data_IF_599104008976
#
_entry.id   IF_599104008976
#
_cell.length_a   1.000
_cell.length_b   1.000
_cell.length_c   1.000
_cell.angle_alpha   90.00
_cell.angle_beta   90.00
_cell.angle_gamma   90.00
#
_symmetry.space_group_name_H-M   'P 1'
#
loop_
_entity.id
_entity.type
_entity.pdbx_description
1 polymer ?
#
# COMPACT_ATOMS: atom_id res chain seq x y z
N UNK A 1 71.48 8.40 44.42
CA UNK A 1 70.32 9.32 44.69
C UNK A 1 68.96 9.18 44.10
N UNK A 2 67.88 8.58 44.32
CA UNK A 2 67.01 7.99 43.48
C UNK A 2 65.57 8.67 43.01
N UNK A 3 65.00 8.82 42.10
CA UNK A 3 63.51 9.04 41.54
C UNK A 3 63.17 8.59 40.24
N UNK A 4 62.97 7.25 40.67
CA UNK A 4 61.33 7.40 40.16
C UNK A 4 60.62 8.04 38.57
N UNK A 5 60.17 7.28 38.04
CA UNK A 5 59.28 6.17 37.77
C UNK A 5 57.90 6.34 36.12
N UNK A 6 57.78 5.31 35.67
CA UNK A 6 56.64 5.15 35.02
C UNK A 6 56.63 4.03 34.25
N UNK A 7 56.44 2.54 34.83
CA UNK A 7 55.36 1.88 34.24
C UNK A 7 54.47 2.67 32.80
N UNK A 8 54.54 2.27 31.56
CA UNK A 8 53.98 2.17 30.78
C UNK A 8 53.57 0.79 30.15
N UNK A 9 51.77 0.14 30.32
CA UNK A 9 51.60 -1.00 30.10
C UNK A 9 51.01 -0.55 28.44
N UNK A 10 51.25 -1.14 27.49
CA UNK A 10 50.98 -1.17 25.96
C UNK A 10 49.82 -2.66 25.83
N UNK A 11 49.08 -2.32 26.35
CA UNK A 11 47.78 -3.53 25.77
C UNK A 11 47.23 -3.44 24.24
N UNK A 12 48.30 -4.66 23.59
CA UNK A 12 48.27 -4.37 22.20
C UNK A 12 46.73 -5.15 21.78
N UNK A 13 45.68 -3.80 21.41
CA UNK A 13 44.29 -4.55 20.58
C UNK A 13 44.04 -5.43 19.74
N UNK A 14 43.50 -6.87 19.76
CA UNK A 14 42.83 -7.46 18.84
C UNK A 14 41.87 -6.68 18.32
N UNK A 15 42.41 -6.21 17.00
CA UNK A 15 40.75 -6.05 16.29
C UNK A 15 39.86 -7.22 15.50
N UNK A 16 39.66 -7.75 16.12
CA UNK A 16 38.27 -8.62 15.54
C UNK A 16 37.09 -7.87 14.53
N UNK A 17 37.99 -8.29 13.47
CA UNK A 17 36.83 -8.16 11.84
C UNK A 17 35.55 -8.85 12.42
N UNK A 18 34.80 -8.38 12.99
CA UNK A 18 33.13 -9.32 13.01
C UNK A 18 32.64 -8.25 11.71
N UNK A 19 32.77 -8.88 10.29
CA UNK A 19 31.73 -9.19 9.16
C UNK A 19 30.80 -9.43 9.74
N UNK A 20 29.43 -8.48 10.48
CA UNK A 20 28.62 -9.23 10.39
C UNK A 20 28.10 -9.77 9.05
N UNK A 21 27.51 -10.86 8.91
CA UNK A 21 26.72 -11.75 8.17
C UNK A 21 25.26 -10.86 8.13
N UNK A 22 24.78 -9.57 7.85
CA UNK A 22 23.92 -9.26 7.06
C UNK A 22 22.62 -10.27 6.62
N UNK A 23 22.19 -11.18 7.63
CA UNK A 23 21.17 -12.03 6.61
C UNK A 23 20.21 -11.33 5.76
N UNK A 24 19.79 -11.53 4.29
CA UNK A 24 19.11 -10.72 3.69
C UNK A 24 17.93 -10.55 3.81
N UNK A 25 17.67 -9.14 4.78
CA UNK A 25 16.44 -9.18 5.02
C UNK A 25 15.29 -9.97 3.81
N UNK A 26 14.67 -10.39 4.79
CA UNK A 26 13.88 -11.75 3.56
C UNK A 26 12.50 -10.53 3.81
N UNK A 27 11.85 -10.60 3.06
CA UNK A 27 10.49 -9.69 2.38
C UNK A 27 9.75 -10.32 2.86
N UNK A 28 8.33 -10.14 3.09
CA UNK A 28 7.48 -10.46 3.81
C UNK A 28 6.45 -11.48 3.48
N UNK A 29 5.99 -12.65 4.39
CA UNK A 29 5.56 -13.95 3.74
C UNK A 29 4.02 -13.62 3.51
N UNK A 30 4.04 -13.97 1.97
CA UNK A 30 2.69 -13.55 0.74
C UNK A 30 2.03 -14.90 1.24
N UNK A 31 0.48 -14.78 1.34
CA UNK A 31 0.40 -15.64 2.26
C UNK A 31 -1.55 -15.31 0.99
N UNK A 32 -1.50 -17.16 0.49
CA UNK A 32 -2.62 -17.51 -0.36
C UNK A 32 -3.62 -18.80 0.10
N UNK A 33 -3.12 -18.80 1.42
CA UNK A 33 -3.63 -20.17 1.96
C UNK A 33 -5.20 -20.25 2.13
N UNK A 34 -5.95 -19.12 2.54
CA UNK A 34 -7.09 -18.52 2.88
C UNK A 34 -8.14 -18.56 2.11
N UNK A 35 -7.28 -17.95 0.52
CA UNK A 35 -8.24 -18.07 -0.76
C UNK A 35 -8.40 -19.49 -1.43
N UNK A 36 -7.15 -20.05 -1.48
CA UNK A 36 -7.45 -21.74 -1.87
C UNK A 36 -8.31 -22.59 -1.04
N UNK A 37 -8.23 -22.30 0.51
CA UNK A 37 -9.14 -22.98 1.48
C UNK A 37 -10.75 -22.52 1.11
N UNK A 38 -11.07 -21.37 0.64
CA UNK A 38 -12.39 -20.77 0.53
C UNK A 38 -12.55 -21.57 -0.76
N UNK A 39 -11.92 -21.57 -2.02
CA UNK A 39 -12.15 -21.74 -3.24
C UNK A 39 -12.44 -23.48 -3.71
N UNK A 40 -11.66 -24.01 -2.54
CA UNK A 40 -11.94 -25.51 -2.27
C UNK A 40 -12.89 -25.96 -1.20
N UNK A 41 -13.63 -24.96 -0.66
CA UNK A 41 -14.77 -25.33 -0.01
C UNK A 41 -16.22 -24.74 -1.28
N UNK A 42 -15.86 -23.67 -2.13
CA UNK A 42 -16.83 -22.93 -3.26
C UNK A 42 -16.75 -24.80 -4.08
N UNK A 43 -15.85 -25.04 -4.21
CA UNK A 43 -15.69 -26.61 -5.63
C UNK A 43 -16.79 -27.20 -4.97
N UNK A 44 -16.10 -27.86 -3.84
CA UNK A 44 -17.46 -28.95 -3.09
C UNK A 44 -18.59 -28.46 -3.04
N UNK A 45 -18.94 -27.37 -2.80
CA UNK A 45 -20.21 -27.22 -2.63
C UNK A 45 -21.27 -26.78 -3.89
N UNK A 46 -20.53 -26.66 -5.32
CA UNK A 46 -20.82 -25.54 -6.56
C UNK A 46 -21.56 -24.61 -6.95
N UNK A 47 -20.51 -23.90 -5.59
CA UNK A 47 -20.14 -22.03 -5.66
C UNK A 47 -21.62 -22.42 -4.64
N UNK A 48 -22.29 -22.49 -3.62
CA UNK A 48 -23.29 -22.12 -2.91
C UNK A 48 -22.73 -22.80 -1.25
N UNK A 49 -21.67 -22.77 -0.54
CA UNK A 49 -21.53 -23.08 0.57
C UNK A 49 -22.71 -22.67 1.80
N UNK A 50 -23.21 -23.45 3.05
CA UNK A 50 -23.53 -22.99 3.66
C UNK A 50 -23.35 -21.97 4.88
N UNK A 51 -23.73 -21.22 5.24
CA UNK A 51 -23.43 -20.44 6.62
C UNK A 51 -22.37 -21.24 7.68
N UNK A 52 -23.04 -22.73 7.70
CA UNK A 52 -22.37 -23.51 8.69
C UNK A 52 -20.72 -23.97 8.14
N UNK A 53 -20.88 -24.35 6.79
CA UNK A 53 -19.84 -24.74 6.29
C UNK A 53 -18.66 -23.77 5.97
N UNK A 54 -19.24 -21.84 5.67
CA UNK A 54 -18.14 -21.10 6.16
C UNK A 54 -17.41 -20.84 6.91
N UNK A 55 -18.36 -21.21 8.16
CA UNK A 55 -18.08 -21.10 9.84
C UNK A 55 -16.62 -21.78 9.66
N UNK A 56 -17.28 -22.90 9.48
CA UNK A 56 -16.07 -24.52 9.91
C UNK A 56 -15.17 -24.60 8.85
N UNK A 57 -15.85 -24.70 7.81
CA UNK A 57 -14.44 -25.12 7.03
C UNK A 57 -13.60 -24.25 6.73
N UNK A 58 -13.82 -22.78 6.70
CA UNK A 58 -13.57 -21.47 5.99
C UNK A 58 -12.90 -20.83 7.26
N UNK A 59 -13.85 -20.09 8.22
CA UNK A 59 -13.26 -19.08 9.32
C UNK A 59 -12.98 -19.79 9.99
N UNK A 60 -13.15 -20.74 10.81
CA UNK A 60 -12.35 -21.13 12.39
C UNK A 60 -11.15 -21.45 11.71
N UNK A 61 -10.97 -22.48 10.90
CA UNK A 61 -9.18 -22.88 10.54
C UNK A 61 -8.32 -21.60 9.78
N UNK A 62 -9.23 -20.58 9.78
CA UNK A 62 -8.20 -19.37 8.90
C UNK A 62 -6.97 -18.76 9.72
N UNK A 63 -6.48 -18.14 9.07
CA UNK A 63 -4.81 -17.53 9.13
C UNK A 63 -5.37 -16.14 9.92
N UNK A 64 -4.50 -15.71 10.98
CA UNK A 64 -4.64 -14.33 12.02
C UNK A 64 -4.95 -13.01 11.14
N UNK A 65 -4.27 -13.31 9.53
CA UNK A 65 -4.69 -11.71 9.27
C UNK A 65 -6.28 -12.04 8.62
N UNK A 66 -6.95 -13.53 8.15
CA UNK A 66 -8.56 -13.46 7.90
C UNK A 66 -9.59 -13.31 9.28
N UNK A 67 -8.65 -13.55 10.18
CA UNK A 67 -9.57 -13.27 11.57
C UNK A 67 -9.72 -11.76 11.98
N UNK A 68 -8.27 -11.19 11.93
CA UNK A 68 -8.50 -9.85 12.02
C UNK A 68 -8.95 -8.82 10.73
N UNK A 69 -9.05 -9.02 9.84
CA UNK A 69 -10.06 -8.50 8.94
C UNK A 69 -11.60 -9.18 8.91
N UNK A 70 -11.87 -9.68 9.48
CA UNK A 70 -12.96 -10.64 9.64
C UNK A 70 -13.56 -9.49 11.19
N UNK A 71 -13.01 -9.55 11.99
CA UNK A 71 -13.19 -8.76 13.24
C UNK A 71 -13.52 -6.90 12.37
N UNK A 72 -12.53 -6.44 11.93
CA UNK A 72 -12.42 -5.14 11.68
C UNK A 72 -13.08 -4.74 10.69
N UNK A 73 -13.55 -5.89 9.49
CA UNK A 73 -14.45 -5.64 8.40
C UNK A 73 -15.87 -5.78 8.86
N UNK A 74 -16.03 -6.80 9.78
CA UNK A 74 -17.21 -7.48 9.81
C UNK A 74 -17.22 -8.24 9.07
N UNK A 75 -16.72 -9.08 9.00
CA UNK A 75 -16.83 -10.38 8.21
C UNK A 75 -17.15 -11.55 9.03
N UNK A 76 -18.24 -12.13 8.26
CA UNK A 76 -19.30 -13.35 8.92
C UNK A 76 -19.40 -14.38 8.11
N UNK A 77 -19.84 -15.97 8.55
CA UNK A 77 -20.36 -16.43 7.45
C UNK A 77 -21.38 -16.01 6.72
N UNK A 78 -22.27 -15.81 7.96
CA UNK A 78 -23.62 -15.04 7.04
C UNK A 78 -23.29 -13.73 6.01
N UNK A 79 -22.67 -13.32 6.32
CA UNK A 79 -21.82 -12.04 5.38
C UNK A 79 -21.31 -12.36 3.82
N UNK A 80 -20.79 -13.46 4.08
CA UNK A 80 -20.19 -14.42 2.83
C UNK A 80 -21.19 -15.01 2.46
N UNK A 81 -22.17 -15.36 2.92
CA UNK A 81 -23.16 -16.17 2.27
C UNK A 81 -24.08 -15.76 1.59
N UNK A 82 -24.40 -14.45 2.13
CA UNK A 82 -25.73 -13.44 1.75
C UNK A 82 -24.70 -12.69 0.35
N UNK A 83 -23.71 -12.39 0.20
CA UNK A 83 -22.98 -11.83 -0.42
C UNK A 83 -22.79 -13.05 -1.97
N UNK A 84 -22.25 -14.29 -1.69
CA UNK A 84 -23.00 -15.16 -2.78
C UNK A 84 -23.67 -15.50 -3.00
N UNK A 85 -25.41 -15.28 -2.68
CA UNK A 85 -25.94 -15.37 -2.83
C UNK A 85 -26.56 -14.07 -3.84
N UNK A 86 -26.61 -13.36 -3.84
CA UNK A 86 -27.04 -12.00 -4.27
C UNK A 86 -26.42 -11.38 -5.48
N UNK A 87 -24.65 -11.91 -4.96
CA UNK A 87 -23.82 -11.97 -6.37
C UNK A 87 -22.56 -12.94 -6.48
N UNK A 88 -23.73 -13.96 -6.99
CA UNK A 88 -22.40 -15.14 -7.59
C UNK A 88 -21.41 -15.02 -8.58
N UNK A 89 -21.05 -13.95 -9.08
CA UNK A 89 -20.90 -13.75 -10.52
C UNK A 89 -19.85 -13.10 -10.16
N UNK A 90 -19.29 -12.28 -9.12
CA UNK A 90 -18.47 -11.81 -8.05
C UNK A 90 -17.22 -12.82 -8.00
N UNK A 91 -17.88 -13.97 -6.88
CA UNK A 91 -17.40 -14.47 -6.55
C UNK A 91 -16.66 -15.96 -7.21
N UNK A 92 -17.33 -15.95 -8.57
CA UNK A 92 -16.85 -16.75 -9.57
C UNK A 92 -16.24 -16.71 -10.48
N UNK A 93 -16.08 -14.77 -11.05
CA UNK A 93 -15.01 -14.28 -11.48
C UNK A 93 -13.67 -14.08 -10.52
N UNK A 94 -13.64 -13.74 -9.27
CA UNK A 94 -12.57 -13.91 -8.21
C UNK A 94 -12.25 -15.22 -8.45
N UNK A 95 -12.60 -16.57 -8.62
CA UNK A 95 -12.25 -17.35 -8.85
C UNK A 95 -10.76 -17.78 -10.40
N UNK A 96 -11.44 -17.05 -11.26
CA UNK A 96 -10.52 -16.61 -12.31
C UNK A 96 -8.63 -15.65 -11.95
N UNK A 97 -9.08 -14.78 -10.70
CA UNK A 97 -8.13 -13.75 -10.19
C UNK A 97 -7.51 -14.47 -9.66
N UNK A 98 -8.04 -15.57 -9.04
CA UNK A 98 -7.43 -17.27 -7.93
C UNK A 98 -5.67 -17.60 -8.97
N UNK A 99 -5.77 -17.80 -10.18
CA UNK A 99 -5.04 -17.87 -10.66
C UNK A 99 -4.05 -17.50 -11.30
N UNK A 100 -3.80 -16.03 -11.36
CA UNK A 100 -3.05 -14.96 -11.17
C UNK A 100 -1.74 -15.04 -10.25
N UNK A 101 -2.36 -15.64 -9.10
CA UNK A 101 -1.97 -15.37 -7.51
C UNK A 101 -0.49 -16.15 -7.44
N UNK A 102 0.04 -16.96 -7.82
CA UNK A 102 1.14 -16.96 -7.97
C UNK A 102 2.41 -16.75 -8.87
N UNK A 103 2.04 -15.68 -9.74
CA UNK A 103 2.81 -15.04 -10.71
C UNK A 103 2.50 -13.60 -10.15
N UNK A 104 1.26 -12.98 -8.97
CA UNK A 104 1.59 -11.53 -8.32
C UNK A 104 2.24 -12.26 -6.86
N UNK A 105 2.56 -13.49 -6.94
CA UNK A 105 3.26 -13.38 -5.35
C UNK A 105 4.83 -13.42 -6.14
N UNK A 106 5.61 -13.71 -7.05
CA UNK A 106 6.49 -13.67 -7.36
C UNK A 106 7.05 -12.84 -7.58
N UNK A 107 6.17 -11.77 -8.51
CA UNK A 107 6.18 -10.15 -8.97
C UNK A 107 6.31 -9.19 -7.59
N UNK A 108 5.85 -9.55 -6.85
CA UNK A 108 5.97 -9.33 -5.38
C UNK A 108 6.51 -9.37 -4.44
N UNK A 109 7.74 -10.33 -4.58
CA UNK A 109 8.66 -10.88 -3.99
C UNK A 109 9.87 -9.55 -4.60
N UNK A 110 9.53 -9.32 -6.16
CA UNK A 110 10.91 -8.24 -6.44
C UNK A 110 10.51 -7.33 -5.92
N UNK A 111 9.55 -6.43 -6.03
CA UNK A 111 9.00 -5.17 -5.53
C UNK A 111 9.40 -5.18 -3.75
N UNK A 112 9.24 -6.01 -3.11
CA UNK A 112 9.56 -6.21 -1.63
C UNK A 112 11.34 -6.35 -1.55
N UNK A 113 12.25 -7.02 -2.61
CA UNK A 113 13.85 -6.87 -2.15
C UNK A 113 14.10 -5.32 -2.79
N UNK A 114 13.16 -4.96 -4.00
CA UNK A 114 13.53 -3.34 -4.34
C UNK A 114 12.80 -2.34 -3.02
N UNK A 115 11.77 -2.97 -2.44
CA UNK A 115 11.97 -1.82 -1.08
C UNK A 115 13.08 -2.25 -0.20
N UNK A 116 13.20 -3.28 0.48
CA UNK A 116 14.71 -3.61 1.57
C UNK A 116 15.85 -2.82 0.93
N UNK A 117 16.32 -2.79 -0.42
CA UNK A 117 17.07 -2.14 -0.93
C UNK A 117 17.50 -0.97 -0.98
N UNK A 118 16.16 0.07 -1.34
CA UNK A 118 16.70 1.57 -1.30
C UNK A 118 15.65 1.85 -0.11
N UNK A 119 14.80 1.05 0.92
CA UNK A 119 14.93 1.42 2.40
C UNK A 119 15.07 0.22 3.54
N UNK A 120 16.27 0.19 3.66
CA UNK A 120 16.91 -0.97 4.90
C UNK A 120 16.26 -0.82 6.24
N UNK A 121 15.19 0.00 6.65
CA UNK A 121 14.62 -0.37 7.70
C UNK A 121 13.51 -0.13 7.74
N UNK A 122 13.26 -0.89 6.51
CA UNK A 122 11.40 -1.17 6.00
C UNK A 122 11.07 -2.32 7.08
N UNK A 123 9.41 -2.56 7.34
CA UNK A 123 9.04 -3.11 8.42
C UNK A 123 8.43 -4.07 7.01
N UNK A 124 8.33 -5.96 7.01
CA UNK A 124 7.57 -6.74 6.56
C UNK A 124 7.05 -7.82 7.31
N UNK A 125 5.63 -7.25 7.60
CA UNK A 125 4.48 -7.54 7.94
C UNK A 125 4.07 -8.61 7.03
N UNK A 126 3.08 -9.91 6.82
CA UNK A 126 2.68 -10.33 6.14
C UNK A 126 1.80 -9.41 5.03
N UNK A 127 1.75 -10.23 3.89
CA UNK A 127 0.53 -9.80 2.80
C UNK A 127 -0.34 -11.49 3.12
N UNK A 128 -1.63 -10.96 3.38
CA UNK A 128 -2.79 -12.32 3.26
C UNK A 128 -3.28 -11.68 1.86
N UNK A 129 -3.61 -12.45 1.16
CA UNK A 129 -5.18 -12.37 0.28
C UNK A 129 -6.58 -13.73 0.97
N UNK A 130 -7.22 -12.95 1.18
CA UNK A 130 -8.38 -13.81 1.39
C UNK A 130 -9.74 -13.31 0.94
N UNK A 131 -11.00 -14.21 1.22
CA UNK A 131 -11.95 -13.94 0.38
C UNK A 131 -13.05 -13.89 1.68
N UNK A 132 -13.66 -12.35 1.51
CA UNK A 132 -14.62 -11.80 2.13
C UNK A 132 -16.47 -11.64 1.72
N UNK A 133 -16.06 -10.14 1.82
CA UNK A 133 -18.08 -10.23 1.62
C UNK A 133 -17.94 -9.16 0.56
N UNK A 134 -16.93 -8.88 -0.37
CA UNK A 134 -16.86 -8.07 -1.82
C UNK A 134 -16.38 -6.93 -1.49
N UNK A 135 -16.31 -6.77 -0.11
CA UNK A 135 -15.54 -5.09 0.57
C UNK A 135 -14.81 -5.70 1.79
N UNK A 136 -14.06 -4.65 2.20
CA UNK A 136 -12.97 -3.93 1.64
C UNK A 136 -12.20 -3.97 -0.01
N UNK A 137 -11.75 -3.72 -0.20
CA UNK A 137 -10.82 -4.12 -1.06
C UNK A 137 -9.31 -4.51 -0.43
N UNK A 138 -8.99 -3.61 0.52
CA UNK A 138 -8.05 -4.07 2.02
C UNK A 138 -8.37 -3.38 2.78
N UNK A 139 -7.29 -3.96 3.81
CA UNK A 139 -6.62 -3.50 5.17
C UNK A 139 -5.36 -3.41 5.17
N UNK A 140 -4.71 -1.96 5.59
CA UNK A 140 -3.66 -2.39 6.34
C UNK A 140 -3.20 -1.66 7.66
N UNK A 141 -2.77 -2.21 8.47
CA UNK A 141 -2.42 -2.42 9.70
C UNK A 141 -1.37 -2.77 10.25
N UNK A 142 -0.76 -2.10 11.73
CA UNK A 142 1.05 -2.99 12.06
C UNK A 142 1.12 -4.76 11.82
N UNK A 143 -0.04 -5.43 11.50
CA UNK A 143 0.02 -6.90 11.78
C UNK A 143 -0.12 -7.48 10.13
N UNK A 144 0.10 -6.30 9.34
CA UNK A 144 0.36 -6.63 7.54
C UNK A 144 -0.82 -5.61 6.49
N UNK A 145 -0.82 -6.26 5.30
CA UNK A 145 -1.98 -6.20 4.30
C UNK A 145 -2.65 -6.91 4.14
N UNK A 146 -3.95 -6.94 4.66
CA UNK A 146 -4.77 -7.70 4.13
C UNK A 146 -5.47 -7.73 2.77
N UNK A 147 -5.77 -8.25 2.22
CA UNK A 147 -6.85 -8.01 0.62
C UNK A 147 -7.66 -9.17 0.68
N UNK A 148 -9.11 -8.58 -0.08
CA UNK A 148 -9.96 -9.32 -0.34
C UNK A 148 -9.94 -9.44 -1.77
N UNK A 149 -9.29 -11.46 -2.02
CA UNK A 149 -9.48 -11.29 -3.39
C UNK A 149 -10.65 -10.78 -4.50
N UNK A 150 -12.35 -10.91 -3.92
CA UNK A 150 -13.30 -11.16 -4.93
C UNK A 150 -13.63 -9.18 -4.96
N UNK A 151 -12.75 -8.75 -4.24
CA UNK A 151 -13.27 -6.83 -3.92
C UNK A 151 -12.13 -6.26 -4.92
N UNK A 152 -10.42 -6.76 -4.89
CA UNK A 152 -9.94 -6.48 -5.62
C UNK A 152 -10.13 -7.15 -6.91
N UNK A 153 -10.36 -8.12 -7.68
CA UNK A 153 -10.54 -9.02 -8.58
C UNK A 153 -12.14 -7.99 -9.69
N UNK A 154 -12.58 -7.59 -8.83
CA UNK A 154 -13.68 -6.72 -9.64
C UNK A 154 -13.38 -5.35 -9.70
N UNK A 155 -12.56 -4.64 -9.43
CA UNK A 155 -11.85 -3.60 -9.26
C UNK A 155 -11.18 -3.49 -10.76
N UNK A 156 -11.67 -3.63 -11.75
CA UNK A 156 -11.13 -3.86 -13.08
C UNK A 156 -10.89 -2.58 -13.74
N UNK A 157 -11.89 -1.80 -13.12
CA UNK A 157 -11.52 0.10 -13.75
C UNK A 157 -10.61 0.51 -13.21
N UNK A 158 -9.56 -0.02 -12.06
CA UNK A 158 -7.99 0.36 -11.97
C UNK A 158 -7.38 0.43 -12.68
N UNK A 159 -6.99 -1.14 -12.95
CA UNK A 159 -6.38 -1.66 -14.09
C UNK A 159 -7.22 -3.16 -14.78
N UNK A 160 -7.12 -3.26 -15.94
CA UNK A 160 -7.48 -4.17 -16.48
C UNK A 160 -6.87 -5.09 -16.28
N UNK A 161 -5.21 -5.27 -16.33
CA UNK A 161 -4.76 -6.60 -16.23
C UNK A 161 -4.43 -6.97 -14.73
N UNK A 162 -4.64 -8.27 -14.31
CA UNK A 162 -4.98 -9.03 -12.76
C UNK A 162 -3.94 -8.81 -12.41
N UNK A 163 -2.91 -9.19 -12.87
CA UNK A 163 -1.13 -8.99 -12.30
C UNK A 163 -0.82 -7.53 -11.97
N UNK A 164 -0.90 -6.62 -12.76
CA UNK A 164 -0.41 -5.27 -12.57
C UNK A 164 -1.36 -4.66 -11.43
N UNK A 165 -2.81 -5.14 -11.61
CA UNK A 165 -3.88 -4.92 -10.37
C UNK A 165 -3.37 -5.04 -9.23
N UNK A 166 -3.15 -6.16 -8.80
CA UNK A 166 -3.01 -6.84 -7.67
C UNK A 166 -1.54 -6.30 -7.49
N UNK A 167 -0.26 -6.64 -8.20
CA UNK A 167 0.48 -6.02 -7.58
C UNK A 167 0.93 -5.19 -7.21
N UNK A 168 0.21 -3.72 -8.12
CA UNK A 168 0.38 -2.15 -7.64
C UNK A 168 -0.38 -2.08 -6.55
N UNK A 169 -1.52 -2.19 -6.17
CA UNK A 169 -2.24 -2.25 -5.26
C UNK A 169 -2.16 -2.80 -3.98
N UNK A 170 -0.99 -4.03 -3.65
CA UNK A 170 -0.55 -4.42 -2.38
C UNK A 170 0.70 -3.29 -2.70
N UNK A 171 1.81 -3.01 -3.42
CA UNK A 171 2.66 -2.38 -3.54
C UNK A 171 1.90 -0.83 -2.88
N UNK A 172 1.29 -0.23 -3.10
CA UNK A 172 0.80 1.16 -2.69
C UNK A 172 0.29 0.49 -0.95
N UNK A 173 -0.86 -0.24 -0.52
CA UNK A 173 -1.24 -0.95 0.42
C UNK A 173 0.15 -1.08 1.60
N UNK A 174 1.31 -2.21 0.68
CA UNK A 174 2.31 -1.91 1.81
C UNK A 174 3.51 -0.70 1.76
N UNK A 175 3.12 0.38 1.12
CA UNK A 175 3.96 1.54 1.66
C UNK A 175 3.09 2.34 2.84
N UNK A 176 2.33 2.45 2.77
CA UNK A 176 1.03 2.77 4.46
C UNK A 176 1.85 1.83 5.61
N UNK A 177 2.20 0.81 5.60
CA UNK A 177 3.29 -0.06 6.66
C UNK A 177 4.52 0.85 6.66
N UNK A 178 5.21 2.01 5.99
CA UNK A 178 6.09 1.82 5.99
C UNK A 178 5.77 3.61 6.93
N UNK A 179 5.20 3.88 6.40
CA UNK A 179 4.73 5.71 6.64
C UNK A 179 4.52 5.54 8.46
N UNK A 180 4.82 6.94 8.33
CA UNK A 180 4.64 7.66 10.18
C UNK A 180 3.45 8.83 10.10
N UNK A 181 3.42 9.28 8.71
CA UNK A 181 1.66 10.47 8.63
C UNK A 181 1.07 9.52 9.25
N UNK A 182 0.29 10.46 10.21
CA UNK A 182 -1.33 9.48 10.49
C UNK A 182 -2.54 10.42 9.90
N UNK A 183 -3.21 9.45 9.88
CA UNK A 183 -4.48 9.84 8.69
C UNK A 183 -5.46 9.40 9.45
N UNK A 184 -5.85 9.31 10.81
CA UNK A 184 -6.69 8.47 11.73
C UNK A 184 -7.42 10.15 12.71
N UNK A 185 -8.44 10.45 12.00
CA UNK A 185 -8.80 12.12 12.63
C UNK A 185 -10.80 11.68 12.66
N UNK A 186 -11.03 12.07 14.01
CA UNK A 186 -12.53 12.35 13.43
C UNK A 186 -12.66 13.55 12.12
N UNK A 187 -14.09 13.24 12.16
CA UNK A 187 -14.40 14.68 10.75
C UNK A 187 -14.36 15.87 11.36
N UNK A 188 -13.44 16.73 10.66
CA UNK A 188 -13.30 18.22 11.09
C UNK A 188 -12.17 18.52 11.99
N UNK A 189 -11.14 17.47 12.24
CA UNK A 189 -10.20 17.82 13.12
C UNK A 189 -9.00 18.98 12.45
N UNK A 190 -8.88 19.93 12.93
CA UNK A 190 -8.08 20.65 11.88
C UNK A 190 -6.58 19.82 11.40
N UNK A 191 -6.59 18.94 12.21
CA UNK A 191 -4.82 18.88 12.14
C UNK A 191 -5.35 17.42 10.35
N UNK A 192 -6.50 17.03 10.14
CA UNK A 192 -6.95 16.16 9.10
C UNK A 192 -7.54 16.69 7.92
N UNK A 193 -6.41 17.87 7.29
CA UNK A 193 -6.57 18.57 6.05
C UNK A 193 -6.00 17.52 4.82
N UNK A 194 -7.03 17.83 3.75
CA UNK A 194 -6.83 17.96 2.86
C UNK A 194 -5.07 17.51 2.06
N UNK A 195 -4.65 18.76 2.53
CA UNK A 195 -3.07 18.24 2.35
C UNK A 195 -2.83 17.27 2.80
N UNK A 196 -3.38 17.12 4.39
CA UNK A 196 -2.45 15.50 4.76
C UNK A 196 -2.48 13.88 4.57
N UNK A 197 -4.17 14.13 3.73
CA UNK A 197 -4.61 13.28 3.51
C UNK A 197 -4.14 12.93 1.64
N UNK A 198 -3.59 13.58 1.49
CA UNK A 198 -2.99 13.98 -0.51
C UNK A 198 -1.58 13.43 -0.03
N UNK A 199 -0.76 13.81 0.81
CA UNK A 199 0.61 13.46 0.61
C UNK A 199 0.90 12.41 1.90
N UNK A 200 -0.53 11.45 2.60
CA UNK A 200 -0.23 10.10 3.10
C UNK A 200 -0.90 8.79 1.43
N UNK A 201 -1.92 8.90 0.85
CA UNK A 201 -2.13 8.37 -0.64
C UNK A 201 -1.34 8.58 -1.55
N UNK A 202 -0.95 10.21 -1.87
CA UNK A 202 0.39 10.26 -2.74
C UNK A 202 1.94 9.18 -2.84
N UNK A 203 2.21 9.44 -1.33
CA UNK A 203 3.62 9.07 -0.81
C UNK A 203 3.37 7.70 -0.95
N UNK A 204 2.16 6.72 -0.47
CA UNK A 204 1.66 5.86 -0.98
C UNK A 204 1.62 5.11 -2.83
N UNK A 205 0.53 5.84 -3.14
CA UNK A 205 1.07 6.03 -4.54
C UNK A 205 2.54 5.80 -5.18
N UNK A 206 3.29 6.89 -4.66
CA UNK A 206 4.78 6.89 -5.44
C UNK A 206 5.82 6.13 -4.84
N UNK A 207 5.49 5.20 -3.68
CA UNK A 207 6.30 4.63 -3.30
C UNK A 207 5.76 3.48 -3.78
N UNK A 208 4.63 2.62 -3.58
CA UNK A 208 3.71 1.59 -4.96
C UNK A 208 4.52 1.66 -6.32
N UNK A 209 4.73 2.86 -7.02
CA UNK A 209 5.34 3.30 -8.67
C UNK A 209 6.85 2.70 -8.53
N UNK A 210 7.22 3.23 -7.33
CA UNK A 210 8.74 2.92 -6.99
C UNK A 210 8.87 1.67 -7.13
N UNK A 211 8.63 1.23 -6.60
CA UNK A 211 9.07 -0.80 -6.23
C UNK A 211 8.08 -1.74 -7.30
N UNK A 212 7.07 -0.97 -7.58
CA UNK A 212 6.41 -1.95 -8.70
C UNK A 212 6.31 -1.32 -10.26
N UNK A 213 6.77 -0.63 -10.31
CA UNK A 213 7.05 -0.07 -11.61
C UNK A 213 6.11 0.66 -11.95
N UNK A 214 4.92 0.66 -11.70
CA UNK A 214 4.01 1.88 -11.75
C UNK A 214 2.57 2.33 -10.58
N UNK A 215 1.75 2.76 -11.13
CA UNK A 215 0.48 3.48 -10.18
C UNK A 215 -0.33 2.14 -9.97
N UNK A 216 -1.01 2.09 -8.88
CA UNK A 216 -2.12 1.40 -8.42
C UNK A 216 -3.40 1.95 -9.39
N UNK A 217 -3.58 3.41 -9.90
CA UNK A 217 -4.59 3.85 -10.76
C UNK A 217 -4.38 4.50 -11.72
N UNK A 218 -4.58 3.50 -12.67
CA UNK A 218 -3.91 3.98 -13.89
C UNK A 218 -5.01 4.81 -14.27
N UNK A 219 -5.83 5.24 -14.17
CA UNK A 219 -7.20 6.06 -15.14
C UNK A 219 -6.71 7.54 -14.73
N UNK A 220 -6.30 7.77 -13.16
CA UNK A 220 -5.72 9.48 -12.82
C UNK A 220 -5.15 10.15 -13.75
N UNK A 221 -3.84 9.44 -14.96
CA UNK A 221 -3.36 9.60 -15.60
C UNK A 221 -4.09 10.49 -16.79
N UNK A 222 -4.90 9.34 -17.47
CA UNK A 222 -5.75 9.87 -18.41
C UNK A 222 -6.87 10.75 -18.25
N UNK A 223 -7.40 11.37 -16.78
CA UNK A 223 -8.25 11.92 -16.63
C UNK A 223 -7.55 13.12 -16.43
N UNK A 224 -6.61 13.62 -16.11
CA UNK A 224 -5.74 14.69 -15.48
C UNK A 224 -5.09 15.26 -16.76
N UNK A 225 -4.83 14.81 -17.93
CA UNK A 225 -4.00 15.03 -19.41
C UNK A 225 -4.63 16.63 -19.82
N UNK A 226 -3.85 17.39 -19.27
CA UNK A 226 -4.04 18.89 -19.72
C UNK A 226 -5.10 19.76 -19.00
N UNK A 227 -5.49 19.25 -18.24
CA UNK A 227 -5.86 19.83 -16.53
C UNK A 227 -5.14 19.81 -15.33
N UNK A 228 -3.98 19.98 -15.58
CA UNK A 228 -3.34 19.67 -14.45
C UNK A 228 -3.00 20.74 -13.50
N UNK A 229 -3.06 22.00 -14.01
CA UNK A 229 -2.94 23.35 -13.66
C UNK A 229 -4.21 24.04 -12.83
N UNK A 230 -5.36 23.21 -13.49
CA UNK A 230 -6.91 23.63 -13.05
C UNK A 230 -7.18 22.88 -11.84
N UNK A 231 -6.57 21.40 -12.00
CA UNK A 231 -7.36 20.38 -10.54
C UNK A 231 -6.10 20.76 -9.57
N UNK A 232 -4.73 21.35 -10.28
CA UNK A 232 -3.95 21.92 -8.55
C UNK A 232 -4.26 23.10 -8.65
N UNK A 233 -4.78 24.16 -9.26
CA UNK A 233 -4.99 25.37 -8.31
C UNK A 233 -6.28 25.40 -7.76
N UNK A 234 -7.09 24.02 -7.77
CA UNK A 234 -8.31 23.80 -6.98
C UNK A 234 -7.59 23.10 -5.40
N UNK A 235 -6.84 22.67 -6.06
CA UNK A 235 -6.00 21.67 -4.56
C UNK A 235 -5.35 22.75 -3.82
N UNK A 236 -5.13 23.67 -4.37
CA UNK A 236 -4.66 24.79 -3.75
C UNK A 236 -5.52 25.84 -2.81
N UNK A 237 -6.82 25.50 -2.87
CA UNK A 237 -7.97 26.58 -2.79
C UNK A 237 -8.16 25.40 -1.61
N UNK A 238 -8.22 24.07 -1.48
CA UNK A 238 -8.72 23.39 -0.90
C UNK A 238 -8.20 22.59 0.32
N UNK A 239 -6.50 22.63 0.48
CA UNK A 239 -5.70 21.63 0.95
C UNK A 239 -5.53 22.05 2.38
N UNK A 240 -6.01 23.09 2.72
CA UNK A 240 -6.02 23.56 4.55
C UNK A 240 -7.40 23.15 4.77
N UNK A 241 -8.49 22.95 3.99
CA UNK A 241 -9.83 23.08 4.60
C UNK A 241 -9.71 20.98 5.00
N UNK A 242 -10.85 20.97 5.75
CA UNK A 242 -11.07 19.39 6.78
C UNK A 242 -12.02 18.72 5.98
N UNK A 243 -12.54 19.32 4.72
CA UNK A 243 -13.65 18.64 3.92
C UNK A 243 -12.81 17.66 3.11
N UNK A 244 -13.13 16.62 3.31
CA UNK A 244 -12.33 15.77 2.20
C UNK A 244 -13.09 14.87 1.04
N UNK A 245 -14.35 15.79 1.18
CA UNK A 245 -15.38 15.13 0.28
C UNK A 245 -15.26 15.26 -1.26
N UNK A 246 -14.89 16.10 -1.86
CA UNK A 246 -14.20 16.69 -2.90
C UNK A 246 -12.87 16.05 -3.80
N UNK A 247 -12.55 15.21 -2.63
CA UNK A 247 -11.04 14.77 -2.83
C UNK A 247 -10.66 13.38 -2.99
N UNK A 248 -11.67 12.84 -1.78
CA UNK A 248 -11.74 11.49 -1.31
C UNK A 248 -12.77 10.72 -1.33
N UNK A 249 -12.90 9.91 -1.66
CA UNK A 249 -13.65 8.64 -1.49
C UNK A 249 -15.09 8.98 -2.20
N UNK A 250 -14.93 9.70 -3.54
CA UNK A 250 -15.72 10.15 -4.47
C UNK A 250 -16.11 9.10 -5.52
N UNK A 251 -15.66 8.05 -5.37
CA UNK A 251 -16.29 7.27 -6.19
C UNK A 251 -17.41 6.83 -6.21
N UNK A 252 -18.64 6.99 -7.83
CA UNK A 252 -19.43 6.23 -7.76
C UNK A 252 -19.36 5.12 -8.48
N UNK A 253 -20.24 3.82 -8.19
CA UNK A 253 -20.33 2.55 -9.05
C UNK A 253 -20.68 2.80 -10.39
N UNK A 254 -19.76 2.51 -11.63
CA UNK A 254 -20.59 2.65 -12.76
C UNK A 254 -19.94 4.12 -13.66
N UNK A 255 -19.46 4.82 -12.74
CA UNK A 255 -19.13 5.99 -13.19
C UNK A 255 -17.93 6.36 -13.77
N UNK A 256 -17.44 6.74 -14.89
CA UNK A 256 -16.58 7.56 -15.80
C UNK A 256 -15.96 8.63 -14.79
N UNK A 257 -16.62 9.54 -14.52
CA UNK A 257 -16.11 10.79 -13.73
C UNK A 257 -14.63 10.49 -13.10
N UNK A 258 -13.72 11.40 -12.79
CA UNK A 258 -12.84 11.39 -11.98
C UNK A 258 -12.94 11.07 -9.86
N UNK A 259 -12.29 10.48 -9.58
CA UNK A 259 -12.87 10.44 -8.47
C UNK A 259 -11.11 10.17 -7.80
N UNK A 260 -11.07 10.50 -6.12
CA UNK A 260 -9.92 10.09 -5.42
C UNK A 260 -8.64 11.16 -6.33
N UNK A 261 -9.11 12.14 -6.42
CA UNK A 261 -8.04 13.46 -7.17
C UNK A 261 -7.19 13.98 -6.37
N UNK A 262 -7.41 13.70 -4.58
CA UNK A 262 -6.27 13.63 -3.45
C UNK A 262 -4.67 13.25 -3.72
N UNK A 263 -5.23 11.96 -4.53
CA UNK A 263 -4.11 10.77 -4.30
C UNK A 263 -3.34 11.35 -5.57
N UNK A 264 -3.84 11.73 -6.78
CA UNK A 264 -2.94 12.23 -8.01
C UNK A 264 -2.40 12.88 -7.28
N UNK A 265 -3.16 14.25 -7.07
CA UNK A 265 -2.49 15.58 -6.43
C UNK A 265 -1.15 15.81 -5.85
N UNK A 266 -1.68 14.53 -4.43
CA UNK A 266 -0.41 14.61 -3.50
C UNK A 266 1.21 13.72 -4.34
N UNK A 267 0.73 12.37 -5.03
CA UNK A 267 1.72 11.71 -5.48
C UNK A 267 2.70 12.72 -6.25
N UNK A 268 2.01 13.59 -7.32
CA UNK A 268 2.54 15.04 -8.06
C UNK A 268 3.36 15.11 -7.05
N UNK A 269 3.08 16.34 -5.69
CA UNK A 269 4.01 16.57 -4.48
C UNK A 269 5.25 16.06 -4.46
N UNK A 270 4.54 14.80 -3.89
CA UNK A 270 5.97 13.78 -3.63
C UNK A 270 7.25 13.91 -4.41
N UNK A 271 6.43 12.82 -6.11
CA UNK A 271 7.05 12.91 -6.99
C UNK A 271 8.13 13.93 -7.52
N UNK A 272 7.69 15.28 -6.93
CA UNK A 272 8.51 16.09 -7.59
C UNK A 272 9.61 16.51 -6.33
N UNK A 273 9.12 16.10 -5.23
CA UNK A 273 10.15 16.17 -4.18
C UNK A 273 11.22 15.51 -4.14
N UNK A 274 10.76 14.27 -4.94
CA UNK A 274 11.80 13.11 -5.18
C UNK A 274 12.63 13.41 -6.17
N UNK A 275 12.12 13.68 -7.13
CA UNK A 275 12.48 14.28 -8.69
C UNK A 275 13.87 15.28 -8.86
N UNK A 276 13.68 16.46 -7.55
CA UNK A 276 14.83 17.40 -7.52
C UNK A 276 15.77 16.66 -6.31
N UNK A 277 15.78 15.63 -5.75
CA UNK A 277 16.31 15.78 -4.85
C UNK A 277 17.69 15.13 -5.30
N UNK A 278 19.36 15.29 -4.86
CA UNK A 278 20.56 14.71 -5.21
C UNK A 278 20.48 13.34 -4.57
N UNK A 279 20.00 13.29 -3.11
CA UNK A 279 19.69 12.01 -2.43
C UNK A 279 18.86 11.75 -2.53
N UNK A 280 18.90 10.57 -3.96
CA UNK A 280 17.40 9.60 -3.17
C UNK A 280 16.90 8.79 -2.48
N UNK A 281 17.88 8.05 -1.80
CA UNK A 281 17.50 7.33 -0.47
C UNK A 281 17.08 8.37 0.89
N UNK A 282 17.98 9.16 1.19
CA UNK A 282 17.56 10.01 1.67
C UNK A 282 15.87 11.02 1.10
N UNK A 283 15.26 11.30 0.45
CA UNK A 283 14.62 11.63 -0.10
C UNK A 283 13.33 10.97 -0.01
N UNK A 284 13.66 9.40 0.12
CA UNK A 284 12.82 8.70 0.35
C UNK A 284 12.42 8.43 1.74
N UNK A 285 13.79 8.31 2.72
CA UNK A 285 13.32 8.56 4.02
C UNK A 285 12.43 9.62 4.35
N UNK A 286 12.38 10.96 3.78
CA UNK A 286 11.79 11.64 4.13
C UNK A 286 10.10 11.36 3.52
N UNK A 287 10.12 11.52 3.04
CA UNK A 287 8.70 10.88 2.45
C UNK A 287 8.07 9.63 3.16
N UNK A 288 8.67 8.06 3.47
CA UNK A 288 8.21 7.78 4.38
C UNK A 288 7.81 8.10 6.03
N UNK A 289 8.81 8.87 6.57
CA UNK A 289 8.87 9.96 7.77
C UNK A 289 8.15 11.08 7.93
N UNK A 290 7.26 11.26 6.68
CA UNK A 290 6.47 12.73 6.51
C UNK A 290 5.69 12.83 7.77
N UNK A 291 6.13 14.05 8.53
CA UNK A 291 5.26 14.35 9.71
C UNK A 291 4.94 16.19 9.31
N UNK A 292 5.16 16.63 9.21
CA UNK A 292 4.57 18.23 8.39
C UNK A 292 4.40 18.11 7.20
N UNK A 293 2.81 18.65 6.68
CA UNK A 293 2.83 18.30 5.28
C UNK A 293 2.96 19.41 4.59
N UNK A 294 2.91 20.90 6.04
CA UNK A 294 3.52 22.00 5.02
C UNK A 294 4.88 22.15 4.63
N UNK A 295 5.87 21.90 5.56
CA UNK A 295 7.10 21.95 5.83
C UNK A 295 7.42 21.11 4.40
N UNK A 296 6.90 19.93 4.07
CA UNK A 296 7.04 19.15 3.06
C UNK A 296 6.86 19.80 1.45
N UNK A 297 5.24 20.22 1.66
CA UNK A 297 4.73 20.89 0.46
C UNK A 297 5.89 22.30 -0.03
N UNK A 298 6.16 22.88 1.46
CA UNK A 298 7.02 23.72 0.75
C UNK A 298 8.46 23.02 0.63
N UNK A 299 9.09 22.29 0.85
CA UNK A 299 10.21 21.83 0.04
C UNK A 299 10.06 21.35 -1.33
N UNK A 300 8.78 20.43 -1.42
CA UNK A 300 8.48 19.64 -2.18
C UNK A 300 9.06 19.85 -3.86
N UNK A 301 9.45 22.28 -3.71
CA UNK A 301 9.47 22.27 -5.34
C UNK A 301 7.86 22.38 -6.52
N UNK A 302 7.18 21.69 -5.60
CA UNK A 302 5.96 21.23 -6.59
C UNK A 302 5.42 22.92 -6.66
N UNK A 303 4.59 23.31 -8.00
CA UNK A 303 3.64 23.95 -7.99
C UNK A 303 3.29 23.69 -9.24
N UNK A 304 1.77 24.51 -9.09
CA UNK A 304 0.12 24.05 -10.29
C UNK A 304 0.74 24.34 -11.28
N UNK A 305 0.22 22.97 -12.10
CA UNK A 305 0.50 22.89 -13.65
C UNK A 305 2.17 22.48 -13.73
N UNK A 306 3.10 22.05 -12.91
CA UNK A 306 4.43 21.49 -13.50
C UNK A 306 4.34 20.32 -14.70
N UNK A 307 5.28 20.21 -15.16
CA UNK A 307 5.82 19.31 -15.89
C UNK A 307 6.82 18.35 -15.07
N UNK A 308 6.18 16.94 -14.91
CA UNK A 308 6.73 15.78 -14.40
C UNK A 308 7.05 14.57 -14.96
N UNK A 309 7.85 13.99 -15.56
CA UNK A 309 8.14 12.79 -16.28
C UNK A 309 6.78 12.08 -15.89
N UNK A 310 6.71 11.69 -17.19
CA UNK A 310 5.44 10.13 -16.91
C UNK A 310 5.68 8.71 -15.53
N UNK A 311 6.97 8.40 -15.98
CA UNK A 311 7.55 7.37 -15.11
C UNK A 311 8.85 7.55 -14.34
N UNK A 312 9.52 7.32 -13.56
CA UNK A 312 10.31 7.46 -13.00
C UNK A 312 11.30 6.61 -13.44
N UNK A 313 12.61 6.81 -13.69
CA UNK A 313 13.57 5.62 -14.40
C UNK A 313 14.32 4.87 -13.06
N UNK A 314 14.22 3.88 -12.74
CA UNK A 314 14.06 3.20 -12.00
C UNK A 314 15.89 2.94 -11.86
N UNK A 315 16.64 3.35 -12.12
CA UNK A 315 17.98 3.26 -12.29
C UNK A 315 18.81 3.77 -11.05
N UNK A 316 17.98 4.47 -10.28
CA UNK A 316 18.83 5.24 -9.21
C UNK A 316 18.44 4.58 -7.67
#
# INVERSE_FOLDING_TARGET
MPTLLRLTIFLAALAACAAAHAGKVQGPDIRIDDVTRFYALYDATEGKPSVQQIEQDYLAGGTQSLHEFAKLRRVTAQRIADRLASDPAMYAKAKDCLAALPAVKKRLVVSFDRLAALYPQARFPPVAIVVGRGRPVGITNPAGVTIGLEALCAAEFMNPDVEDRFVHVIAHEYAHIQQTIDTEFEKGDPRGTVLRFALAEGAAEFIGELISGKVANAKHAGWTRGKELEIESAFVRAMDGTDLTAWFYDYHIGSDEPYDMGYWVGYRIVKAYYLQAKDRKAALKDIIELDDPKAFLAKSGWTPGMTLPETIDAAD
#
